data_IF_412173265154
#
_entry.id   IF_412173265154
#
_cell.length_a   1.000
_cell.length_b   1.000
_cell.length_c   1.000
_cell.angle_alpha   90.00
_cell.angle_beta   90.00
_cell.angle_gamma   90.00
#
_symmetry.space_group_name_H-M   'P 1'
#
loop_
_entity.id
_entity.type
_entity.pdbx_description
1 polymer ?
#
# COMPACT_ATOMS: atom_id res chain seq x y z
N UNK A 1 12.79 20.22 31.92
CA UNK A 1 11.68 19.54 30.44
C UNK A 1 12.94 19.69 29.35
N UNK A 2 13.71 18.74 28.84
CA UNK A 2 14.26 18.84 27.37
C UNK A 2 13.01 19.17 26.01
N UNK A 3 13.23 20.08 25.41
CA UNK A 3 12.11 20.88 24.42
C UNK A 3 12.31 19.43 23.73
N UNK A 4 10.89 18.88 23.01
CA UNK A 4 10.58 18.50 22.10
C UNK A 4 11.26 18.22 21.08
N UNK A 5 11.87 16.93 21.00
CA UNK A 5 13.12 16.32 19.73
C UNK A 5 12.21 16.88 18.69
N UNK A 6 12.44 18.29 18.05
CA UNK A 6 11.44 18.74 16.59
C UNK A 6 12.12 17.75 15.18
N UNK A 7 12.72 16.94 15.33
CA UNK A 7 13.25 16.18 14.04
C UNK A 7 12.53 14.94 14.58
N UNK A 8 11.55 14.41 14.80
CA UNK A 8 11.12 13.25 14.66
C UNK A 8 10.51 13.66 12.69
N UNK A 9 10.40 12.73 12.43
CA UNK A 9 9.89 12.90 11.04
C UNK A 9 8.73 12.22 11.01
N UNK A 10 7.56 12.80 10.90
CA UNK A 10 6.04 12.61 11.00
C UNK A 10 6.05 11.30 10.17
N UNK A 11 4.72 10.01 9.54
CA UNK A 11 4.59 9.42 9.07
C UNK A 11 2.60 9.15 8.68
N UNK A 12 2.73 9.63 7.10
CA UNK A 12 0.87 9.99 7.08
C UNK A 12 1.15 8.46 5.83
N UNK A 13 0.01 8.01 6.11
CA UNK A 13 -0.48 6.31 5.37
C UNK A 13 -1.20 6.78 4.59
N UNK A 14 -1.08 6.00 3.11
CA UNK A 14 -2.38 6.59 2.04
C UNK A 14 -2.70 4.89 1.90
N UNK A 15 -3.83 4.64 1.32
CA UNK A 15 -4.60 3.48 1.09
C UNK A 15 -5.37 3.89 0.21
N UNK A 16 -4.89 3.44 -1.36
CA UNK A 16 -5.97 3.42 -2.08
C UNK A 16 -7.00 2.38 -2.27
N UNK A 17 -7.87 2.86 -2.38
CA UNK A 17 -9.40 1.73 -2.15
C UNK A 17 -10.66 2.14 -2.96
N UNK A 18 -10.41 3.29 -4.03
CA UNK A 18 -11.22 3.58 -5.32
C UNK A 18 -11.40 3.04 -6.28
N UNK A 19 -10.96 1.75 -6.36
CA UNK A 19 -10.91 0.90 -7.51
C UNK A 19 -11.72 -0.59 -7.64
N UNK A 20 -12.04 -0.76 -8.40
CA UNK A 20 -13.94 -1.77 -8.78
C UNK A 20 -13.62 -3.24 -8.48
N UNK A 21 -12.35 -3.59 -8.60
CA UNK A 21 -12.17 -4.87 -7.85
C UNK A 21 -12.67 -5.66 -9.56
N UNK A 22 -13.04 -5.52 -10.42
CA UNK A 22 -13.41 -6.29 -11.52
C UNK A 22 -13.23 -7.46 -11.98
N UNK A 23 -11.95 -8.02 -12.02
CA UNK A 23 -11.39 -8.92 -12.17
C UNK A 23 -11.80 -9.75 -11.04
N UNK A 24 -12.73 -9.73 -10.37
CA UNK A 24 -13.04 -10.71 -9.00
C UNK A 24 -14.38 -11.04 -9.38
N UNK A 25 -14.98 -10.70 -10.11
CA UNK A 25 -16.66 -11.06 -10.73
C UNK A 25 -17.59 -10.46 -10.00
N UNK A 26 -17.17 -10.11 -8.91
CA UNK A 26 -18.29 -9.69 -7.75
C UNK A 26 -18.29 -8.45 -7.97
N UNK A 27 -20.25 -7.88 -7.64
CA UNK A 27 -20.51 -6.44 -7.92
C UNK A 27 -20.28 -5.86 -6.77
N UNK A 28 -19.85 -6.50 -5.67
CA UNK A 28 -19.19 -5.83 -4.60
C UNK A 28 -17.68 -5.66 -5.08
N UNK A 29 -17.38 -3.97 -4.56
CA UNK A 29 -15.80 -3.64 -5.00
C UNK A 29 -14.93 -4.61 -3.66
N UNK A 30 -13.97 -5.20 -4.47
CA UNK A 30 -13.45 -6.40 -3.78
C UNK A 30 -12.43 -5.99 -2.60
N UNK A 31 -12.10 -4.77 -2.05
CA UNK A 31 -11.98 -4.43 -0.56
C UNK A 31 -13.38 -4.63 -0.08
N UNK A 32 -13.77 -4.39 0.21
CA UNK A 32 -14.95 -4.88 0.75
C UNK A 32 -15.77 -6.61 1.14
N UNK A 33 -14.95 -7.16 0.10
CA UNK A 33 -15.39 -8.66 -0.10
C UNK A 33 -14.89 -9.24 1.45
N UNK A 34 -15.91 -10.31 2.01
CA UNK A 34 -15.61 -10.84 3.78
C UNK A 34 -14.48 -11.45 3.60
N UNK A 35 -13.51 -11.30 4.37
CA UNK A 35 -12.16 -12.42 4.00
C UNK A 35 -12.20 -12.40 6.11
N UNK A 36 -12.75 -14.04 6.47
CA UNK A 36 -13.04 -14.43 8.26
C UNK A 36 -13.71 -13.43 8.44
N UNK A 37 -14.80 -12.89 8.14
CA UNK A 37 -15.84 -12.46 8.75
C UNK A 37 -15.76 -10.88 8.94
N UNK A 38 -15.03 -10.00 8.34
CA UNK A 38 -14.46 -8.64 8.11
C UNK A 38 -14.11 -8.52 6.80
N UNK A 39 -14.24 -7.44 6.24
CA UNK A 39 -13.97 -6.35 5.27
C UNK A 39 -12.54 -6.67 4.68
N UNK A 40 -11.80 -7.26 3.70
CA UNK A 40 -10.86 -7.32 3.20
C UNK A 40 -9.70 -6.03 3.74
N UNK A 41 -10.19 -5.00 3.53
CA UNK A 41 -9.89 -3.60 4.26
C UNK A 41 -9.74 -3.28 5.12
N UNK A 42 -10.89 -3.75 6.07
CA UNK A 42 -10.21 -3.80 7.60
C UNK A 42 -9.12 -4.41 8.16
N UNK A 43 -8.51 -5.65 7.63
CA UNK A 43 -7.64 -6.12 7.86
C UNK A 43 -6.18 -5.44 7.92
N UNK A 44 -5.73 -4.42 6.76
CA UNK A 44 -5.20 -3.97 6.11
C UNK A 44 -5.04 -2.48 6.96
N UNK A 45 -5.77 -2.06 7.54
CA UNK A 45 -6.37 -0.77 8.04
C UNK A 45 -6.06 -1.21 9.44
N UNK A 46 -5.86 -2.19 10.25
CA UNK A 46 -5.95 -2.53 11.60
C UNK A 46 -4.41 -3.21 11.64
N UNK A 47 -4.36 -3.58 10.84
CA UNK A 47 -2.66 -3.65 10.38
C UNK A 47 -1.94 -2.47 10.68
N UNK A 48 -1.96 -1.66 10.12
CA UNK A 48 -1.80 -0.10 9.84
C UNK A 48 -1.73 0.64 10.85
N UNK A 49 -3.15 0.73 11.30
CA UNK A 49 -3.14 1.41 12.57
C UNK A 49 -2.72 1.32 13.62
N UNK A 50 -2.12 0.15 13.99
CA UNK A 50 -1.43 -0.63 14.98
C UNK A 50 -0.05 -0.04 15.30
N UNK A 51 0.54 0.28 14.02
CA UNK A 51 1.67 1.25 14.16
C UNK A 51 1.94 2.44 14.18
N UNK A 52 1.87 2.74 15.33
CA UNK A 52 1.85 3.94 16.69
C UNK A 52 3.18 5.24 15.70
N UNK A 53 3.93 4.75 15.21
CA UNK A 53 4.60 5.67 14.24
C UNK A 53 3.66 6.02 12.40
N UNK A 54 2.70 5.74 12.77
CA UNK A 54 1.92 6.35 11.18
C UNK A 54 0.54 6.88 12.14
N UNK A 55 1.07 8.24 11.96
CA UNK A 55 0.04 9.59 12.60
C UNK A 55 -1.70 9.30 11.98
N UNK A 56 -1.56 9.31 10.46
CA UNK A 56 -2.56 9.52 10.02
C UNK A 56 -2.74 8.72 8.74
N UNK A 57 -3.82 7.96 8.60
CA UNK A 57 -4.15 6.73 7.71
C UNK A 57 -5.15 7.69 6.46
N UNK A 58 -4.72 7.87 5.18
CA UNK A 58 -5.84 8.65 4.39
C UNK A 58 -6.33 7.22 3.62
N UNK A 59 -7.53 7.05 3.57
CA UNK A 59 -8.14 6.19 2.77
C UNK A 59 -8.82 6.75 1.52
N UNK A 60 -8.23 6.67 -0.07
CA UNK A 60 -8.76 6.79 -1.04
C UNK A 60 -9.94 6.38 -1.17
N UNK A 61 -11.20 6.68 -1.69
CA UNK A 61 -12.41 5.83 -1.78
C UNK A 61 -12.86 6.60 -3.00
N UNK A 62 -13.92 5.57 -3.71
CA UNK A 62 -14.44 6.13 -5.41
C UNK A 62 -15.56 7.65 -4.46
N UNK A 63 -15.64 8.59 -5.77
CA UNK A 63 -16.79 9.76 -5.19
C UNK A 63 -18.29 8.87 -4.81
N UNK A 64 -18.90 8.09 -5.32
CA UNK A 64 -19.76 6.98 -5.00
C UNK A 64 -19.73 6.14 -4.46
N UNK A 65 -18.59 5.72 -3.09
CA UNK A 65 -18.71 4.67 -2.75
C UNK A 65 -19.71 4.83 -1.63
N UNK A 66 -20.68 3.35 -1.40
CA UNK A 66 -21.75 3.50 -0.76
C UNK A 66 -21.75 2.69 0.25
N UNK A 67 -20.15 1.80 0.76
CA UNK A 67 -19.64 0.84 1.74
C UNK A 67 -18.85 1.22 2.69
N UNK A 68 -18.50 2.40 2.67
CA UNK A 68 -17.46 2.75 3.36
C UNK A 68 -17.76 2.89 5.14
N UNK A 69 -18.94 4.06 4.90
CA UNK A 69 -19.46 4.84 6.28
C UNK A 69 -19.66 3.68 7.11
N UNK A 70 -20.58 2.42 6.36
CA UNK A 70 -21.03 1.49 7.72
C UNK A 70 -19.31 0.36 8.03
N UNK A 71 -18.58 0.47 7.14
CA UNK A 71 -17.77 -0.65 7.28
C UNK A 71 -16.68 -0.09 8.27
N UNK A 72 -16.62 1.40 8.29
CA UNK A 72 -15.91 2.30 9.44
C UNK A 72 -16.48 2.00 10.57
N UNK A 73 -17.61 2.53 10.72
CA UNK A 73 -18.67 3.24 12.25
C UNK A 73 -18.82 1.59 12.96
N UNK A 74 -18.81 0.47 11.66
CA UNK A 74 -18.50 -1.08 12.87
C UNK A 74 -17.44 -1.64 13.04
N UNK A 75 -16.26 -1.42 12.36
CA UNK A 75 -15.21 -2.20 12.38
C UNK A 75 -13.79 -1.19 12.94
N UNK A 76 -13.95 0.26 12.28
CA UNK A 76 -12.61 0.83 12.26
C UNK A 76 -13.32 1.88 14.00
N UNK A 77 -14.18 2.26 14.49
CA UNK A 77 -14.69 3.21 15.42
C UNK A 77 -13.24 2.89 16.14
N UNK A 78 -12.44 2.80 16.82
CA UNK A 78 -11.21 2.66 17.71
C UNK A 78 -10.61 3.35 17.39
N UNK A 79 -10.26 3.35 15.56
CA UNK A 79 -8.91 4.74 15.06
C UNK A 79 -9.30 5.36 14.09
N UNK A 80 -11.15 5.60 14.31
CA UNK A 80 -11.90 6.77 13.78
C UNK A 80 -10.76 8.29 13.56
N UNK A 81 -9.96 8.62 14.79
CA UNK A 81 -9.23 9.45 14.91
C UNK A 81 -8.15 9.73 13.83
N UNK A 82 -7.62 8.69 13.17
CA UNK A 82 -6.49 8.21 12.48
C UNK A 82 -6.78 7.65 11.15
N UNK A 83 -7.86 6.78 10.93
CA UNK A 83 -8.18 6.42 9.83
C UNK A 83 -9.19 7.45 9.30
N UNK A 84 -8.68 7.87 8.09
CA UNK A 84 -9.82 9.38 7.62
C UNK A 84 -10.05 9.18 6.00
N UNK A 85 -11.16 9.06 5.83
CA UNK A 85 -11.34 8.76 4.03
C UNK A 85 -11.93 10.01 3.30
N UNK A 86 -11.42 10.04 2.06
CA UNK A 86 -11.65 10.78 1.37
C UNK A 86 -11.92 10.29 0.20
N UNK A 87 -13.41 11.08 -0.76
CA UNK A 87 -13.44 10.38 -1.80
C UNK A 87 -13.19 11.65 -3.37
N UNK A 88 -11.93 11.10 -3.09
CA UNK A 88 -10.96 11.42 -3.93
C UNK A 88 -10.46 10.63 -5.26
N UNK A 89 -10.81 9.19 -4.97
CA UNK A 89 -10.34 8.39 -6.21
C UNK A 89 -10.20 8.98 -7.40
N UNK A 90 -8.95 9.01 -8.45
CA UNK A 90 -8.73 9.24 -9.39
C UNK A 90 -8.87 8.12 -10.85
N UNK A 91 -9.03 8.09 -11.94
CA UNK A 91 -8.92 7.55 -13.08
C UNK A 91 -8.20 6.11 -13.13
N UNK A 92 -6.20 6.61 -12.17
CA UNK A 92 -5.80 5.74 -12.31
C UNK A 92 -5.45 5.45 -10.17
N UNK A 93 -4.49 4.30 -10.01
CA UNK A 93 -4.04 4.39 -8.89
C UNK A 93 -3.15 5.04 -8.25
N UNK A 94 -2.25 5.85 -9.35
CA UNK A 94 -0.97 7.01 -8.99
C UNK A 94 -2.11 8.08 -9.03
N UNK A 95 -3.13 8.45 -9.67
CA UNK A 95 -3.80 9.38 -9.48
C UNK A 95 -4.58 9.67 -8.17
N UNK A 96 -5.21 8.33 -7.98
CA UNK A 96 -5.82 8.20 -6.56
C UNK A 96 -4.72 8.51 -5.64
N UNK A 97 -4.01 8.03 -5.00
CA UNK A 97 -2.55 8.29 -4.18
C UNK A 97 -2.52 9.76 -4.40
N UNK A 98 -2.27 10.68 -5.52
CA UNK A 98 -1.82 11.75 -5.18
C UNK A 98 -3.00 12.53 -4.78
N UNK A 99 -4.36 12.62 -4.97
CA UNK A 99 -5.20 13.02 -4.61
C UNK A 99 -5.27 12.54 -3.26
N UNK A 100 -4.98 12.04 -2.61
CA UNK A 100 -5.11 11.74 -1.25
C UNK A 100 -4.15 12.32 -0.81
N UNK A 101 -2.86 12.64 -1.22
CA UNK A 101 -1.73 13.33 -0.53
C UNK A 101 -2.10 14.79 -0.56
N UNK A 102 -2.86 15.19 -1.93
CA UNK A 102 -3.33 16.81 -1.79
C UNK A 102 -4.48 17.20 -0.59
N UNK A 103 -5.02 16.32 0.23
CA UNK A 103 -6.30 16.20 0.98
C UNK A 103 -5.34 16.60 2.63
N UNK A 104 -4.12 16.16 2.72
CA UNK A 104 -3.38 16.57 3.54
C UNK A 104 -1.87 17.14 3.58
N UNK A 105 -2.14 17.66 2.50
CA UNK A 105 -0.73 18.61 2.14
C UNK A 105 -0.66 19.40 3.07
N UNK A 106 -1.67 20.47 3.88
CA UNK A 106 -1.22 21.14 4.72
C UNK A 106 -1.04 21.04 6.17
N UNK A 107 -0.94 19.58 6.72
CA UNK A 107 -0.99 19.00 7.56
C UNK A 107 0.85 18.41 7.69
N UNK A 108 0.95 17.99 6.51
CA UNK A 108 2.36 17.33 6.80
C UNK A 108 3.56 18.29 6.07
N UNK A 109 4.94 18.21 6.50
CA UNK A 109 5.73 18.66 5.82
C UNK A 109 6.48 17.90 4.97
N UNK A 110 7.78 19.12 3.83
CA UNK A 110 7.69 18.42 2.67
C UNK A 110 8.84 17.21 3.04
N UNK A 111 9.67 17.26 3.90
CA UNK A 111 10.27 16.16 4.43
C UNK A 111 10.03 14.75 5.15
N UNK A 112 8.34 15.03 5.54
CA UNK A 112 7.73 14.04 6.21
C UNK A 112 7.64 12.94 5.20
N UNK A 113 7.40 11.24 5.63
CA UNK A 113 6.92 10.40 5.16
C UNK A 113 5.80 10.11 5.03
N UNK A 114 5.61 9.16 3.04
CA UNK A 114 4.75 8.99 2.79
C UNK A 114 4.66 8.00 2.83
N UNK A 115 3.64 6.74 3.26
CA UNK A 115 3.98 5.37 3.39
C UNK A 115 2.58 5.00 1.99
N UNK A 116 2.51 4.42 1.13
CA UNK A 116 1.42 3.93 0.01
C UNK A 116 1.71 2.65 0.56
N UNK A 117 0.03 1.74 0.95
CA UNK A 117 -0.32 0.47 0.56
C UNK A 117 -1.04 0.24 0.37
N UNK A 118 -1.51 -0.84 -0.56
CA UNK A 118 -2.60 -1.59 -1.65
C UNK A 118 -3.52 -2.08 -0.45
N UNK A 119 -4.52 -1.80 -0.46
CA UNK A 119 -5.99 -2.43 0.34
C UNK A 119 -6.11 -3.50 0.08
N UNK A 120 -5.99 -3.77 -0.48
CA UNK A 120 -6.20 -5.66 -1.34
C UNK A 120 -4.59 -6.05 -0.64
N UNK A 121 -3.79 -6.07 0.21
CA UNK A 121 -3.12 -6.74 0.98
C UNK A 121 -3.22 -6.97 2.10
N UNK A 122 -4.23 -7.80 2.23
CA UNK A 122 -4.65 -7.84 3.60
C UNK A 122 -4.10 -8.59 5.02
N UNK A 123 -3.03 -9.16 4.53
CA UNK A 123 -1.65 -10.28 5.07
C UNK A 123 -1.08 -9.48 5.73
N UNK A 124 -0.88 -7.81 5.68
CA UNK A 124 0.51 -7.11 6.15
C UNK A 124 0.37 -7.47 7.33
N UNK A 125 1.69 -7.46 8.15
CA UNK A 125 1.88 -7.75 9.88
C UNK A 125 2.33 -6.15 10.37
N UNK A 126 1.98 -6.03 11.16
CA UNK A 126 2.53 -4.61 12.47
C UNK A 126 4.11 -4.60 12.03
N UNK A 127 4.71 -5.47 12.65
CA UNK A 127 6.48 -6.11 13.08
C UNK A 127 6.70 -5.49 10.96
N UNK A 128 6.79 -6.12 10.57
CA UNK A 128 7.15 -6.00 8.86
C UNK A 128 6.92 -4.36 8.65
N UNK A 129 5.81 -3.71 8.82
CA UNK A 129 5.74 -2.37 8.72
C UNK A 129 6.55 -1.72 9.52
N UNK A 130 6.83 -2.37 11.10
CA UNK A 130 7.61 -1.38 12.18
C UNK A 130 9.41 -1.71 11.38
N UNK A 131 10.03 -3.13 10.98
CA UNK A 131 10.87 -3.15 9.89
C UNK A 131 11.20 -1.95 8.89
N UNK A 132 10.00 -2.39 8.24
CA UNK A 132 10.63 -1.27 6.99
C UNK A 132 10.29 0.16 7.42
N UNK A 133 9.97 0.39 8.62
CA UNK A 133 10.18 2.40 8.67
C UNK A 133 11.69 2.17 9.29
N UNK A 134 12.05 1.39 9.91
CA UNK A 134 13.11 1.43 10.53
C UNK A 134 14.42 1.54 9.41
N UNK A 135 14.49 0.47 8.66
CA UNK A 135 14.83 0.41 7.50
C UNK A 135 15.50 1.48 6.57
N UNK A 136 14.41 2.00 6.68
CA UNK A 136 14.24 3.77 5.60
C UNK A 136 13.94 4.68 6.51
N UNK A 137 14.79 4.58 7.98
CA UNK A 137 14.82 6.05 8.55
C UNK A 137 15.91 6.68 8.26
N UNK A 138 16.95 6.85 7.97
CA UNK A 138 18.05 7.28 7.41
C UNK A 138 17.97 7.83 5.42
N UNK A 139 17.04 6.97 5.22
CA UNK A 139 17.10 7.24 3.77
C UNK A 139 16.52 8.39 3.59
N UNK A 140 17.48 8.95 2.20
CA UNK A 140 17.59 9.81 1.65
C UNK A 140 16.15 9.90 0.76
N UNK A 141 15.99 9.43 -0.18
CA UNK A 141 14.91 9.32 -1.11
C UNK A 141 13.48 8.29 -0.32
N UNK A 142 14.11 7.36 -0.04
CA UNK A 142 12.79 6.10 0.65
C UNK A 142 13.03 4.57 -0.02
N UNK A 143 11.95 3.62 -0.61
CA UNK A 143 11.78 2.39 -0.97
C UNK A 143 10.37 1.95 -1.02
N UNK A 144 10.55 0.56 -0.95
CA UNK A 144 9.84 -0.46 -1.38
C UNK A 144 9.97 -1.69 -0.71
N UNK A 145 9.26 -2.35 -0.27
CA UNK A 145 9.33 -3.83 0.07
C UNK A 145 9.28 -4.66 -1.36
N UNK A 146 10.19 -5.55 -1.63
CA UNK A 146 10.12 -5.92 -2.23
C UNK A 146 10.46 -7.84 -1.78
N UNK A 147 10.45 -8.72 -2.62
CA UNK A 147 11.13 -10.46 -2.74
C UNK A 147 11.88 -10.28 -3.99
N UNK A 148 12.92 -11.05 -3.83
CA UNK A 148 13.79 -11.32 -5.37
C UNK A 148 12.57 -12.80 -5.73
N UNK A 149 13.01 -12.54 -7.55
CA UNK A 149 12.48 -13.73 -7.95
C UNK A 149 12.94 -15.33 -8.01
N UNK A 150 11.85 -16.15 -7.35
CA UNK A 150 12.63 -17.53 -7.04
C UNK A 150 12.68 -18.31 -8.43
N UNK A 151 10.74 -18.49 -9.33
CA UNK A 151 10.77 -19.05 -10.17
C UNK A 151 11.72 -18.50 -11.76
N UNK A 152 11.48 -19.20 -12.55
CA UNK A 152 12.49 -18.88 -13.98
C UNK A 152 10.86 -18.41 -14.78
N UNK A 153 11.70 -17.11 -15.41
CA UNK A 153 10.48 -16.14 -15.64
C UNK A 153 10.84 -16.40 -17.38
N UNK A 154 9.80 -16.45 -18.00
CA UNK A 154 9.61 -16.53 -19.61
C UNK A 154 9.07 -14.92 -19.77
N UNK A 155 9.61 -14.62 -21.07
CA UNK A 155 9.11 -13.58 -22.06
C UNK A 155 7.91 -14.69 -22.98
N UNK A 156 6.94 -14.16 -23.44
CA UNK A 156 6.22 -14.79 -24.46
C UNK A 156 6.10 -13.44 -25.50
N UNK A 157 5.58 -14.04 -26.78
CA UNK A 157 5.38 -13.36 -27.73
C UNK A 157 3.79 -12.82 -27.88
N UNK A 158 2.86 -12.67 -29.05
CA UNK A 158 2.06 -12.38 -28.76
C UNK A 158 0.85 -13.52 -28.98
N UNK A 159 1.60 -14.83 -29.63
CA UNK A 159 0.54 -16.07 -29.45
C UNK A 159 0.67 -16.89 -28.51
N UNK A 160 1.40 -16.11 -27.05
CA UNK A 160 1.53 -17.06 -25.92
C UNK A 160 2.83 -17.98 -25.89
N UNK A 161 3.58 -17.92 -26.77
CA UNK A 161 4.46 -18.54 -26.90
C UNK A 161 6.21 -18.34 -26.36
N UNK A 162 6.44 -18.96 -25.77
CA UNK A 162 8.47 -18.75 -25.57
C UNK A 162 9.14 -18.14 -26.23
N UNK A 163 9.70 -17.05 -26.00
CA UNK A 163 10.47 -16.09 -27.21
C UNK A 163 11.41 -16.51 -26.43
N UNK A 164 11.62 -15.98 -24.76
CA UNK A 164 13.28 -16.09 -24.03
C UNK A 164 12.94 -16.56 -22.73
N UNK A 165 14.09 -16.83 -22.05
CA UNK A 165 13.97 -17.12 -20.28
C UNK A 165 15.08 -16.05 -20.00
N UNK A 166 14.21 -15.43 -19.39
CA UNK A 166 14.78 -14.36 -18.61
C UNK A 166 15.90 -14.33 -17.44
N UNK A 167 17.09 -14.17 -17.86
CA UNK A 167 17.79 -14.05 -15.92
C UNK A 167 16.81 -13.38 -15.03
N UNK A 168 17.07 -14.36 -13.63
CA UNK A 168 16.32 -13.53 -12.45
C UNK A 168 17.42 -13.09 -12.04
N UNK A 169 18.40 -12.99 -11.72
CA UNK A 169 19.55 -12.19 -11.33
C UNK A 169 19.16 -10.91 -11.13
N UNK A 170 18.96 -10.42 -9.99
CA UNK A 170 18.70 -8.78 -9.98
C UNK A 170 17.35 -8.58 -10.22
N UNK A 171 16.45 -9.19 -10.70
CA UNK A 171 14.90 -9.06 -10.60
C UNK A 171 14.21 -9.06 -9.36
N UNK A 172 13.31 -8.35 -9.26
CA UNK A 172 12.68 -8.46 -7.76
C UNK A 172 10.82 -8.17 -8.04
N UNK A 173 9.71 -8.65 -7.36
CA UNK A 173 8.79 -8.41 -7.16
C UNK A 173 8.50 -7.16 -6.01
N UNK A 174 7.61 -6.12 -6.75
CA UNK A 174 7.65 -5.04 -5.75
C UNK A 174 5.98 -6.20 -4.86
N UNK A 175 6.20 -4.92 -3.59
CA UNK A 175 5.02 -5.10 -2.74
C UNK A 175 5.43 -3.79 -2.14
N UNK A 176 3.83 -3.58 -1.50
CA UNK A 176 3.46 -2.34 -0.76
C UNK A 176 3.99 -2.87 0.38
N UNK A 177 4.14 -2.18 1.78
CA UNK A 177 4.31 -0.68 1.58
C UNK A 177 4.97 -0.44 0.69
N UNK A 178 4.95 1.12 0.24
CA UNK A 178 6.17 1.92 -0.65
C UNK A 178 6.50 3.29 0.63
N UNK A 179 7.87 3.66 0.38
CA UNK A 179 7.90 4.80 1.74
C UNK A 179 8.55 5.82 1.31
N UNK A 180 8.25 7.01 0.73
CA UNK A 180 8.88 7.87 0.25
C UNK A 180 8.74 9.63 0.59
N UNK A 181 9.61 10.92 0.55
CA UNK A 181 9.28 11.82 1.07
C UNK A 181 8.17 12.47 0.34
N UNK A 182 7.10 13.69 1.30
CA UNK A 182 5.91 13.70 0.90
C UNK A 182 5.92 14.65 -0.39
N UNK A 183 7.24 15.19 -0.57
CA UNK A 183 7.43 16.54 -1.52
C UNK A 183 8.03 15.76 -3.03
N UNK A 184 8.82 14.68 -2.58
CA UNK A 184 9.29 13.73 -3.80
C UNK A 184 7.94 12.99 -4.74
N UNK A 185 7.35 12.59 -3.55
CA UNK A 185 6.05 11.70 -3.97
C UNK A 185 5.52 12.53 -4.54
N UNK A 186 4.52 13.56 -4.21
CA UNK A 186 3.80 13.91 -4.77
C UNK A 186 4.26 14.86 -6.60
N UNK A 187 5.40 15.19 -6.11
CA UNK A 187 5.97 16.02 -7.64
C UNK A 187 6.26 14.79 -8.41
N UNK A 188 6.40 13.34 -8.04
CA UNK A 188 6.65 12.09 -9.19
C UNK A 188 5.52 11.64 -9.70
N UNK A 189 4.16 11.50 -9.15
CA UNK A 189 3.04 11.10 -9.29
C UNK A 189 2.75 12.28 -9.78
N UNK A 190 2.59 13.67 -9.63
CA UNK A 190 2.35 14.85 -10.43
C UNK A 190 3.11 14.43 -11.81
N UNK A 191 4.10 14.25 -12.10
CA UNK A 191 5.01 14.30 -13.27
C UNK A 191 4.40 12.79 -14.11
N UNK A 192 4.26 11.49 -13.31
CA UNK A 192 4.00 10.28 -14.23
C UNK A 192 2.28 9.55 -13.63
N UNK A 193 1.03 10.22 -13.88
CA UNK A 193 0.10 9.93 -13.15
C UNK A 193 -1.03 8.58 -13.57
N UNK A 194 -0.03 7.40 -14.95
CA UNK A 194 -0.17 6.58 -14.64
C UNK A 194 1.28 5.38 -14.27
N UNK A 195 1.76 5.97 -13.49
CA UNK A 195 2.89 4.97 -12.90
C UNK A 195 2.39 3.81 -12.40
N UNK A 196 3.04 3.03 -12.35
CA UNK A 196 2.30 1.54 -12.11
C UNK A 196 2.32 1.36 -10.12
N UNK A 197 3.42 2.19 -9.70
CA UNK A 197 3.34 2.32 -8.48
C UNK A 197 4.25 3.43 -8.13
N UNK A 198 4.32 3.15 -7.48
CA UNK A 198 5.46 4.93 -6.18
C UNK A 198 6.74 4.62 -6.95
N UNK A 199 7.15 3.70 -6.67
CA UNK A 199 8.83 3.85 -7.09
C UNK A 199 8.93 3.72 -9.07
N UNK A 200 7.87 3.28 -9.26
CA UNK A 200 7.91 4.32 -10.71
C UNK A 200 7.96 5.48 -11.25
N UNK A 201 7.30 6.25 -10.68
CA UNK A 201 7.30 7.66 -10.51
C UNK A 201 8.25 8.35 -10.32
N UNK A 202 8.55 7.36 -8.80
CA UNK A 202 10.46 8.10 -8.16
C UNK A 202 11.70 7.96 -9.37
N UNK A 203 11.77 6.66 -9.75
CA UNK A 203 12.35 6.54 -10.73
C UNK A 203 12.60 6.72 -12.26
N UNK A 204 11.30 7.87 -12.50
CA UNK A 204 11.15 8.48 -14.06
C UNK A 204 11.88 9.86 -13.65
N UNK A 205 11.82 10.00 -12.27
CA UNK A 205 12.83 11.52 -11.91
C UNK A 205 14.06 11.23 -11.76
N UNK A 206 15.00 10.31 -11.90
CA UNK A 206 16.06 9.89 -11.89
C UNK A 206 16.73 9.21 -10.40
N UNK A 207 15.53 9.00 -9.30
CA UNK A 207 16.08 8.64 -8.24
C UNK A 207 16.26 7.20 -8.10
N UNK A 208 16.89 6.47 -7.17
CA UNK A 208 17.02 5.13 -7.03
C UNK A 208 16.28 4.64 -5.70
N UNK A 209 15.23 3.72 -5.71
CA UNK A 209 14.05 3.44 -4.53
C UNK A 209 15.09 2.27 -3.81
N UNK A 210 15.21 2.11 -2.18
CA UNK A 210 15.74 1.12 -1.58
C UNK A 210 14.79 0.00 -1.46
N UNK A 211 15.29 -1.26 -2.06
CA UNK A 211 14.55 -2.44 -1.83
C UNK A 211 15.17 -3.03 -0.67
N UNK A 212 13.71 -3.19 0.47
CA UNK A 212 13.77 -4.10 1.41
C UNK A 212 12.98 -4.99 1.67
N UNK A 213 13.73 -6.37 2.03
CA UNK A 213 12.97 -7.59 2.19
C UNK A 213 11.55 -7.69 2.87
N UNK A 214 10.45 -7.85 1.64
CA UNK A 214 9.36 -8.05 2.20
C UNK A 214 8.97 -9.57 2.61
N UNK A 215 7.46 -9.84 2.39
CA UNK A 215 7.20 -11.08 2.72
C UNK A 215 6.15 -11.87 2.05
N UNK A 216 6.53 -13.20 1.76
CA UNK A 216 5.23 -13.83 0.73
C UNK A 216 3.88 -14.04 1.43
N UNK A 217 3.72 -13.87 2.29
CA UNK A 217 2.33 -14.05 3.17
C UNK A 217 1.61 -12.53 2.81
N UNK A 218 2.60 -11.11 2.61
CA UNK A 218 2.37 -10.14 2.37
C UNK A 218 1.83 -9.77 0.70
N UNK A 219 0.75 -11.35 0.32
CA UNK A 219 0.37 -11.16 -1.11
C UNK A 219 -0.63 -9.87 -1.42
N UNK A 220 -1.31 -9.96 -2.53
CA UNK A 220 -2.24 -9.00 -3.39
C UNK A 220 -3.03 -9.65 -3.62
N UNK A 221 -4.54 -9.75 -3.02
CA UNK A 221 -5.19 -10.49 -3.65
C UNK A 221 -6.05 -9.49 -4.99
N UNK A 222 -5.92 -10.42 -6.00
CA UNK A 222 -6.09 -10.00 -7.05
C UNK A 222 -7.30 -11.19 -7.64
N UNK A 223 -7.31 -12.41 -7.38
CA UNK A 223 -8.04 -13.15 -8.06
C UNK A 223 -9.06 -14.22 -7.15
N UNK A 224 -9.76 -15.15 -7.25
CA UNK A 224 -10.57 -15.50 -5.85
C UNK A 224 -9.63 -16.44 -5.59
N UNK A 225 -8.67 -17.13 -5.88
CA UNK A 225 -7.66 -17.75 -5.49
C UNK A 225 -6.92 -17.35 -4.47
N UNK A 226 -6.53 -16.02 -4.47
CA UNK A 226 -5.74 -15.09 -3.26
C UNK A 226 -6.55 -14.91 -2.35
N UNK A 227 -7.70 -14.43 -2.31
CA UNK A 227 -8.69 -14.70 -0.98
C UNK A 227 -8.73 -15.79 -0.71
N UNK A 228 -8.89 -17.43 -0.94
CA UNK A 228 -8.46 -18.48 -0.20
C UNK A 228 -7.20 -18.74 0.54
N UNK A 229 -6.27 -18.13 0.19
CA UNK A 229 -4.60 -18.13 0.31
C UNK A 229 -4.74 -17.57 1.54
N UNK A 230 -5.24 -16.03 1.27
CA UNK A 230 -5.24 -14.80 2.39
C UNK A 230 -5.99 -15.41 3.37
N UNK A 231 -7.28 -15.51 3.82
CA UNK A 231 -7.89 -16.93 4.61
C UNK A 231 -7.23 -17.89 5.48
N UNK A 232 -6.50 -18.42 4.86
CA UNK A 232 -5.36 -19.55 5.56
C UNK A 232 -4.02 -18.39 6.36
N UNK A 233 -3.80 -17.50 5.44
CA UNK A 233 -2.68 -16.54 6.47
C UNK A 233 -2.99 -15.91 7.82
N UNK A 234 -4.24 -15.77 7.94
CA UNK A 234 -4.87 -14.71 8.61
C UNK A 234 -5.21 -15.38 10.06
N UNK A 235 -5.19 -16.69 9.74
CA UNK A 235 -6.18 -17.27 10.61
C UNK A 235 -4.58 -18.09 11.25
N UNK A 236 -3.69 -18.33 10.59
CA UNK A 236 -2.03 -18.79 11.22
C UNK A 236 -1.47 -17.55 11.56
N UNK A 237 -2.01 -16.30 11.87
CA UNK A 237 -1.23 -15.30 11.99
C UNK A 237 -1.71 -14.78 13.86
N UNK A 238 -3.34 -15.32 13.55
CA UNK A 238 -3.98 -15.15 14.82
C UNK A 238 -3.61 -16.34 16.32
N UNK A 239 -3.11 -17.51 15.33
CA UNK A 239 -2.96 -18.57 16.23
C UNK A 239 -1.28 -18.21 16.93
N UNK A 240 -1.00 -17.49 16.28
CA UNK A 240 0.73 -16.81 17.33
C UNK A 240 0.70 -16.10 18.28
N UNK A 241 -0.43 -15.20 18.35
CA UNK A 241 -0.65 -14.43 19.59
C UNK A 241 -1.22 -14.78 20.40
#
# INVERSE_FOLDING_TARGET
>A
MAPPNTNKRRVVAVVPAAGSGTRMGDPLPKQYLDLNGLPMIVHTLTAMAAVSRIEQIVVVIAANDGYWEQTAARHLAPFASRVVAHRVGGVTRAESVLNGLRCVESLFAHHDWVLVHDAARPCIRTELIEQFLDELEDESVGGLLALPVADTLKRSNSDQRVEATVAREHLWRAQTPQMFRFDLLTRALGAMPDATDEAQAIEALGHQPRLVIGESANLKVTYATDMKLAQILLMESERVK
#
